data_IF_752303979673
#
_entry.id   IF_752303979673
#
_cell.length_a   1.000
_cell.length_b   1.000
_cell.length_c   1.000
_cell.angle_alpha   90.00
_cell.angle_beta   90.00
_cell.angle_gamma   90.00
#
_symmetry.space_group_name_H-M   'P 1'
#
loop_
_entity.id
_entity.type
_entity.pdbx_description
1 polymer ?
#
# COMPACT_ATOMS: atom_id res chain seq x y z
N UNK A 1 4.72 6.50 19.94
CA UNK A 1 4.18 7.23 19.33
C UNK A 1 2.93 7.44 18.59
N UNK A 2 1.65 8.35 18.91
CA UNK A 2 0.71 8.23 18.13
C UNK A 2 0.75 9.66 16.68
N UNK A 3 0.37 9.59 15.98
CA UNK A 3 0.28 10.31 15.06
C UNK A 3 -1.20 10.17 14.06
N UNK A 4 -1.55 11.57 13.91
CA UNK A 4 -2.80 11.40 13.42
C UNK A 4 -2.80 12.63 12.15
N UNK A 5 -2.76 11.76 11.23
CA UNK A 5 -2.66 12.40 9.71
C UNK A 5 -3.69 13.08 9.08
N UNK A 6 -4.44 13.66 9.32
CA UNK A 6 -5.70 14.59 8.34
C UNK A 6 -5.29 14.73 6.66
N UNK A 7 -5.50 14.45 5.77
CA UNK A 7 -5.13 15.18 4.45
C UNK A 7 -6.46 15.55 3.63
N UNK A 8 -7.09 16.68 3.82
CA UNK A 8 -7.96 16.74 3.74
C UNK A 8 -7.71 17.09 1.57
N UNK A 9 -8.27 16.87 0.97
CA UNK A 9 -8.02 17.58 0.13
C UNK A 9 -8.35 17.49 -0.92
N UNK A 10 -8.17 17.80 -1.40
CA UNK A 10 -8.66 18.18 -2.53
C UNK A 10 -9.94 18.36 -3.58
N UNK A 11 -9.96 19.08 -4.18
CA UNK A 11 -10.53 19.73 -4.51
C UNK A 11 -10.42 20.95 -5.58
N UNK A 12 -10.70 20.43 -6.68
CA UNK A 12 -10.31 21.56 -7.79
C UNK A 12 -11.41 22.01 -7.93
N UNK A 13 -12.29 21.95 -8.17
CA UNK A 13 -12.78 22.64 -8.58
C UNK A 13 -13.52 23.21 -10.11
N UNK A 14 -12.84 22.26 -11.00
CA UNK A 14 -12.89 22.82 -11.72
C UNK A 14 -12.41 21.76 -13.25
N UNK A 15 -13.53 21.86 -14.02
CA UNK A 15 -13.75 20.56 -15.37
C UNK A 15 -13.33 21.84 -16.35
N UNK A 16 -13.43 21.91 -17.65
CA UNK A 16 -13.11 22.24 -18.86
C UNK A 16 -11.88 22.75 -18.72
N UNK A 17 -10.63 22.31 -19.24
CA UNK A 17 -9.80 23.04 -19.55
C UNK A 17 -9.61 24.23 -18.29
N UNK A 18 -9.88 24.66 -17.15
CA UNK A 18 -9.56 25.00 -16.53
C UNK A 18 -8.41 24.35 -14.87
N UNK A 19 -7.32 24.69 -14.33
CA UNK A 19 -5.97 24.20 -13.69
C UNK A 19 -6.69 23.70 -11.96
N UNK A 20 -8.45 24.42 -12.02
CA UNK A 20 -9.05 23.46 -11.15
C UNK A 20 -8.47 24.27 -9.81
N UNK A 21 -7.69 25.00 -9.63
CA UNK A 21 -7.77 25.72 -8.53
C UNK A 21 -8.51 26.95 -8.03
N UNK A 22 -9.58 27.01 -7.57
CA UNK A 22 -9.94 28.43 -7.02
C UNK A 22 -9.08 29.42 -6.78
N UNK A 23 -9.85 30.60 -7.16
CA UNK A 23 -9.17 32.29 -7.33
C UNK A 23 -8.67 32.62 -5.70
N UNK A 24 -8.34 31.42 -4.81
CA UNK A 24 -8.04 32.24 -3.34
C UNK A 24 -7.17 31.04 -2.31
N UNK A 25 -6.45 31.37 -2.25
CA UNK A 25 -5.40 29.77 -1.24
C UNK A 25 -6.59 29.22 -0.48
N UNK A 26 -7.65 29.91 -0.09
CA UNK A 26 -8.83 29.25 1.02
C UNK A 26 -9.75 28.70 0.24
N UNK A 27 -10.20 29.25 -0.82
CA UNK A 27 -11.25 28.41 -1.27
C UNK A 27 -10.94 27.01 -2.06
N UNK A 28 -11.75 26.40 -1.59
CA UNK A 28 -12.07 24.70 -1.92
C UNK A 28 -13.38 24.78 -3.31
N UNK A 29 -12.35 23.63 -3.98
CA UNK A 29 -13.09 23.44 -5.09
C UNK A 29 -14.48 22.91 -4.79
N UNK A 30 -15.35 22.88 -5.73
CA UNK A 30 -16.75 22.15 -5.47
C UNK A 30 -16.81 20.70 -5.92
N UNK A 31 -15.83 19.87 -6.49
CA UNK A 31 -15.25 18.88 -6.42
C UNK A 31 -14.53 18.04 -6.17
N UNK A 32 -15.00 16.81 -4.97
CA UNK A 32 -13.81 16.42 -4.31
C UNK A 32 -13.14 14.84 -5.23
N UNK A 33 -11.70 15.00 -5.17
CA UNK A 33 -11.03 14.28 -5.58
C UNK A 33 -9.83 13.23 -5.22
N UNK A 34 -9.96 13.67 -4.10
CA UNK A 34 -9.48 12.77 -2.82
C UNK A 34 -9.19 12.96 -1.43
N UNK A 35 -9.74 12.67 -0.73
CA UNK A 35 -10.00 13.01 0.74
C UNK A 35 -9.37 11.63 1.71
N UNK A 36 -8.28 11.69 2.60
CA UNK A 36 -8.06 10.56 3.70
C UNK A 36 -8.47 11.30 5.23
N UNK A 37 -8.46 10.23 6.08
CA UNK A 37 -8.25 10.51 7.57
C UNK A 37 -7.56 9.17 7.97
N UNK A 38 -6.19 9.44 8.19
CA UNK A 38 -5.63 8.49 8.72
C UNK A 38 -5.13 8.35 10.24
N UNK A 39 -5.58 7.53 11.01
CA UNK A 39 -4.82 6.98 12.83
C UNK A 39 -4.29 6.01 12.50
N UNK A 40 -3.26 6.44 12.96
CA UNK A 40 -1.76 5.45 13.45
C UNK A 40 -1.53 5.44 15.16
N UNK A 41 -1.46 4.43 15.44
CA UNK A 41 -0.61 4.52 16.86
C UNK A 41 0.35 3.23 16.91
N UNK A 42 1.41 3.85 17.01
CA UNK A 42 2.63 2.82 17.20
C UNK A 42 3.15 2.61 18.69
N UNK A 43 3.44 1.35 19.03
CA UNK A 43 3.81 0.98 20.18
C UNK A 43 4.68 -0.03 20.27
N UNK A 44 6.23 -0.07 21.18
CA UNK A 44 7.07 -0.84 21.73
C UNK A 44 6.45 -1.65 22.81
N UNK A 45 5.71 -2.79 22.41
CA UNK A 45 5.08 -3.50 23.73
C UNK A 45 6.38 -4.07 24.33
N UNK A 46 7.05 -4.63 23.82
CA UNK A 46 8.67 -5.51 24.72
C UNK A 46 9.94 -4.77 23.89
N UNK A 47 11.08 -5.01 24.34
CA UNK A 47 11.82 -4.71 23.63
C UNK A 47 12.18 -5.72 22.58
N UNK A 48 11.54 -6.36 22.29
CA UNK A 48 11.66 -7.49 20.84
C UNK A 48 10.47 -7.31 20.19
N UNK A 49 9.51 -6.47 20.86
CA UNK A 49 8.27 -6.57 19.27
C UNK A 49 7.12 -5.23 19.67
N UNK A 50 7.24 -4.61 18.11
CA UNK A 50 6.93 -3.42 18.13
C UNK A 50 5.58 -3.69 17.27
N UNK A 51 4.57 -3.24 17.65
CA UNK A 51 3.41 -3.41 17.05
C UNK A 51 2.79 -1.58 16.65
N UNK A 52 2.49 -1.79 15.42
CA UNK A 52 1.84 -0.70 14.54
C UNK A 52 0.31 -0.87 14.06
N UNK A 53 -0.41 -0.21 14.10
CA UNK A 53 -2.23 -0.47 14.13
C UNK A 53 -2.60 1.18 13.56
N UNK A 54 -3.11 1.17 12.13
CA UNK A 54 -3.60 2.13 11.26
C UNK A 54 -4.71 1.62 10.98
N UNK A 55 -5.90 2.88 10.95
CA UNK A 55 -7.03 3.04 10.53
C UNK A 55 -6.81 4.05 9.91
N UNK A 56 -7.75 4.06 8.22
CA UNK A 56 -7.54 4.89 7.29
C UNK A 56 -8.83 4.79 6.70
N UNK A 57 -10.02 6.17 6.74
CA UNK A 57 -11.20 6.15 5.98
C UNK A 57 -10.67 7.19 4.74
N UNK A 58 -11.01 6.84 3.62
CA UNK A 58 -10.54 7.07 1.85
C UNK A 58 -11.97 7.27 1.34
N UNK A 59 -11.80 8.81 0.87
CA UNK A 59 -12.67 8.77 -0.50
C UNK A 59 -12.00 9.32 -1.89
N UNK A 60 -12.29 8.53 -2.95
CA UNK A 60 -11.53 8.70 -4.14
C UNK A 60 -12.63 8.53 -5.09
N UNK A 61 -12.65 9.68 -5.88
CA UNK A 61 -13.05 10.05 -7.14
C UNK A 61 -12.52 9.50 -8.32
N UNK A 62 -12.94 7.88 -8.61
CA UNK A 62 -12.38 7.33 -10.07
C UNK A 62 -12.91 8.36 -10.95
N UNK A 63 -13.97 8.74 -11.31
CA UNK A 63 -14.68 9.23 -12.41
C UNK A 63 -13.56 10.21 -12.59
N UNK A 64 -13.20 11.11 -11.38
CA UNK A 64 -12.32 12.34 -12.25
C UNK A 64 -11.21 12.30 -12.34
N UNK A 65 -10.25 10.83 -11.57
CA UNK A 65 -8.76 11.03 -11.77
C UNK A 65 -8.77 10.10 -13.15
N UNK A 66 -9.70 9.33 -13.16
CA UNK A 66 -9.28 7.85 -13.95
C UNK A 66 -10.51 7.97 -15.31
N UNK A 67 -11.23 9.13 -15.03
CA UNK A 67 -12.42 9.06 -16.22
C UNK A 67 -13.97 8.40 -15.97
N UNK A 68 -13.51 7.21 -15.35
CA UNK A 68 -14.84 6.22 -14.72
C UNK A 68 -15.04 5.54 -13.70
N UNK A 69 -15.93 4.78 -12.99
CA UNK A 69 -15.84 4.23 -11.77
C UNK A 69 -16.64 4.47 -10.56
N UNK A 70 -17.17 6.32 -10.95
CA UNK A 70 -17.45 7.03 -9.62
C UNK A 70 -16.60 7.39 -8.36
N UNK A 71 -17.68 7.42 -7.21
CA UNK A 71 -17.05 7.99 -6.21
C UNK A 71 -16.66 6.74 -5.17
N UNK A 72 -15.74 6.25 -4.95
CA UNK A 72 -15.25 4.85 -3.92
C UNK A 72 -15.15 5.26 -2.57
N UNK A 73 -15.95 5.04 -1.25
CA UNK A 73 -16.00 5.29 -0.40
C UNK A 73 -14.99 3.84 0.28
N UNK A 74 -13.78 3.75 0.95
CA UNK A 74 -13.08 2.86 2.00
C UNK A 74 -12.65 3.13 3.06
N UNK A 75 -12.89 1.94 3.94
CA UNK A 75 -12.22 2.05 4.87
C UNK A 75 -11.14 0.91 5.08
N UNK A 76 -10.01 0.98 5.83
CA UNK A 76 -9.09 -0.01 5.72
C UNK A 76 -8.25 0.08 6.88
N UNK A 77 -8.08 -1.10 7.59
CA UNK A 77 -7.65 -1.83 9.14
C UNK A 77 -6.08 -2.06 8.64
N UNK A 78 -5.05 -1.61 9.50
CA UNK A 78 -3.88 -2.26 9.05
C UNK A 78 -3.45 -2.42 10.11
N UNK A 79 -2.64 -3.86 10.63
CA UNK A 79 -2.22 -4.30 12.03
C UNK A 79 -0.76 -4.97 11.21
N UNK A 80 0.37 -4.28 11.36
CA UNK A 80 1.71 -4.41 11.63
C UNK A 80 2.05 -4.99 12.79
N UNK A 81 3.07 -5.78 13.18
CA UNK A 81 4.18 -6.77 13.99
C UNK A 81 5.22 -7.16 14.02
N UNK A 82 5.79 -6.50 14.39
CA UNK A 82 7.78 -6.48 13.94
C UNK A 82 8.41 -7.06 15.35
N UNK A 83 8.58 -8.49 15.17
CA UNK A 83 8.87 -9.29 16.15
C UNK A 83 10.57 -9.70 15.86
N UNK A 84 11.19 -9.43 17.24
CA UNK A 84 13.45 -9.51 17.54
C UNK A 84 13.29 -11.14 17.57
N UNK A 85 13.27 -11.74 17.36
CA UNK A 85 13.53 -13.19 18.00
C UNK A 85 14.86 -13.43 18.62
N UNK A 86 16.35 -12.80 17.53
CA UNK A 86 17.23 -12.83 18.05
C UNK A 86 18.19 -12.01 17.54
N UNK A 87 19.77 -11.77 18.12
CA UNK A 87 20.39 -10.11 17.34
C UNK A 87 20.35 -10.42 15.26
N UNK A 88 19.98 -11.47 14.71
CA UNK A 88 20.14 -11.92 13.46
C UNK A 88 18.91 -12.12 12.89
N UNK A 89 17.92 -12.76 13.59
CA UNK A 89 16.61 -13.07 13.24
C UNK A 89 15.38 -12.36 13.79
N UNK A 90 14.61 -11.87 12.52
CA UNK A 90 13.22 -10.79 12.92
C UNK A 90 12.30 -11.15 12.13
N UNK A 91 11.12 -11.66 12.94
CA UNK A 91 9.77 -11.85 12.27
C UNK A 91 8.72 -10.76 11.89
N UNK A 92 8.36 -10.30 10.75
CA UNK A 92 7.28 -9.18 10.50
C UNK A 92 5.90 -9.95 9.80
N UNK A 93 5.11 -9.56 10.54
CA UNK A 93 3.56 -10.16 10.08
C UNK A 93 3.33 -8.46 9.64
N UNK A 94 2.29 -8.96 9.09
CA UNK A 94 1.20 -7.67 8.39
C UNK A 94 -0.26 -8.26 8.23
N UNK A 95 -1.05 -7.28 8.25
CA UNK A 95 -2.91 -7.81 8.09
C UNK A 95 -3.51 -6.91 7.86
N UNK A 96 -3.92 -6.61 6.32
CA UNK A 96 -5.06 -5.32 6.35
C UNK A 96 -6.04 -6.06 5.76
N UNK A 97 -6.85 -5.33 5.82
CA UNK A 97 -8.68 -5.11 5.31
C UNK A 97 -9.10 -4.32 4.63
N UNK A 98 -9.06 -3.67 3.59
CA UNK A 98 -10.04 -2.65 3.11
C UNK A 98 -11.84 -3.19 2.79
N UNK A 99 -12.34 -2.48 3.43
CA UNK A 99 -13.76 -2.63 3.48
C UNK A 99 -14.15 -1.38 2.52
N UNK A 100 -15.34 -1.74 1.73
CA UNK A 100 -15.34 -0.93 0.63
C UNK A 100 -17.19 -2.07 0.25
N UNK A 101 -18.00 -1.00 -0.80
CA UNK A 101 -18.82 -2.21 -1.13
C UNK A 101 -18.64 -1.37 -2.71
N UNK A 102 -18.14 -0.16 -3.00
CA UNK A 102 -17.71 0.34 -4.52
C UNK A 102 -16.43 -0.63 -5.42
N UNK A 103 -16.48 -0.53 -6.65
CA UNK A 103 -15.44 -1.37 -7.02
C UNK A 103 -15.57 -2.60 -7.04
N UNK A 104 -14.46 -3.07 -6.71
CA UNK A 104 -14.30 -4.37 -6.65
C UNK A 104 -14.47 -5.34 -5.32
N UNK A 105 -15.44 -4.10 -4.63
CA UNK A 105 -15.42 -4.76 -3.12
C UNK A 105 -14.37 -4.81 -2.21
N UNK A 106 -14.37 -5.67 -0.87
CA UNK A 106 -13.34 -6.10 0.58
C UNK A 106 -12.11 -7.01 -0.11
N UNK A 107 -11.13 -6.13 0.16
CA UNK A 107 -10.13 -7.15 0.15
C UNK A 107 -9.29 -7.56 1.64
N UNK A 108 -8.79 -8.67 1.99
CA UNK A 108 -7.88 -8.72 2.48
C UNK A 108 -6.33 -9.06 1.83
N UNK A 109 -5.29 -8.56 2.73
CA UNK A 109 -3.91 -8.49 2.76
C UNK A 109 -3.45 -8.90 3.86
N UNK A 110 -2.12 -10.07 3.42
CA UNK A 110 -1.16 -10.67 4.59
C UNK A 110 0.09 -10.56 3.79
N UNK A 111 1.22 -10.03 4.67
CA UNK A 111 2.36 -10.46 4.84
C UNK A 111 3.03 -11.18 5.71
N UNK A 112 3.53 -11.64 5.57
CA UNK A 112 5.16 -12.19 6.30
C UNK A 112 6.84 -12.57 6.13
N UNK A 113 7.22 -11.63 6.67
CA UNK A 113 9.21 -11.87 6.07
C UNK A 113 9.61 -11.94 7.38
N UNK A 114 10.79 -12.80 6.99
CA UNK A 114 11.65 -13.38 7.72
C UNK A 114 13.31 -13.03 7.04
N UNK A 115 13.52 -11.79 8.05
CA UNK A 115 15.03 -11.75 8.37
C UNK A 115 16.15 -12.08 8.35
N UNK A 116 16.72 -12.35 8.09
CA UNK A 116 18.41 -12.90 8.58
C UNK A 116 19.40 -12.34 8.24
N UNK A 117 19.32 -11.37 9.47
CA UNK A 117 20.75 -10.52 8.84
C UNK A 117 22.38 -11.46 9.12
N UNK A 118 23.30 -10.87 8.30
CA UNK A 118 23.15 -9.77 7.34
C UNK A 118 22.36 -9.45 6.02
N UNK A 119 22.44 -10.98 5.42
CA UNK A 119 22.05 -10.91 4.41
C UNK A 119 20.78 -11.24 3.74
N UNK A 120 20.18 -12.11 4.27
CA UNK A 120 19.06 -12.70 3.52
C UNK A 120 17.90 -12.32 4.65
N UNK A 121 16.32 -11.99 3.33
CA UNK A 121 15.30 -11.70 3.18
C UNK A 121 14.36 -12.42 2.63
N UNK A 122 13.36 -13.24 3.38
CA UNK A 122 12.09 -14.11 2.75
C UNK A 122 10.78 -13.74 2.60
N UNK A 123 10.02 -13.53 2.30
CA UNK A 123 8.72 -13.08 2.35
C UNK A 123 7.77 -13.77 1.26
N UNK A 124 6.75 -13.84 2.13
CA UNK A 124 5.36 -14.12 1.19
C UNK A 124 4.77 -13.10 1.69
N UNK A 125 3.27 -12.77 0.51
CA UNK A 125 2.34 -12.17 0.65
C UNK A 125 0.74 -12.62 0.11
N UNK A 126 0.23 -12.29 0.08
CA UNK A 126 -0.80 -12.64 -0.50
C UNK A 126 -2.10 -11.75 -0.20
N UNK A 127 -2.58 -10.78 -1.29
CA UNK A 127 -3.71 -10.66 -1.28
C UNK A 127 -4.55 -10.98 -2.13
N UNK A 128 -6.09 -11.10 -1.13
CA UNK A 128 -7.48 -11.74 -1.90
C UNK A 128 -8.53 -10.72 -1.94
N UNK A 129 -9.08 -10.52 -3.10
CA UNK A 129 -10.71 -9.90 -3.25
C UNK A 129 -11.40 -10.69 -2.92
N UNK A 130 -12.42 -10.35 -1.79
CA UNK A 130 -13.29 -11.46 -0.90
C UNK A 130 -14.77 -10.35 -1.94
N UNK A 131 -14.44 -9.27 -2.64
CA UNK A 131 -15.83 -9.00 -2.67
C UNK A 131 -16.49 -9.46 -4.26
N UNK A 132 -15.48 -9.20 -5.35
CA UNK A 132 -15.29 -9.46 -6.71
C UNK A 132 -15.05 -10.89 -7.35
N UNK A 133 -13.90 -10.84 -7.39
CA UNK A 133 -13.39 -12.00 -8.15
C UNK A 133 -12.87 -13.16 -7.70
N UNK A 134 -12.93 -12.92 -6.13
CA UNK A 134 -12.45 -13.81 -5.09
C UNK A 134 -11.04 -14.71 -5.68
N UNK A 135 -10.31 -13.75 -6.00
CA UNK A 135 -8.54 -14.34 -6.71
C UNK A 135 -7.66 -14.01 -5.95
N UNK A 136 -6.82 -14.74 -5.72
CA UNK A 136 -5.64 -14.67 -4.97
C UNK A 136 -4.51 -14.05 -5.75
N UNK A 137 -3.80 -12.92 -4.97
CA UNK A 137 -2.47 -12.26 -5.75
C UNK A 137 -1.38 -12.76 -4.68
N UNK A 138 -1.04 -13.74 -4.87
CA UNK A 138 0.49 -14.19 -3.83
C UNK A 138 1.96 -14.02 -4.74
N UNK A 139 2.09 -13.19 -3.62
CA UNK A 139 3.94 -13.91 -3.90
C UNK A 139 4.71 -13.94 -2.76
N UNK A 140 5.58 -15.03 -3.23
CA UNK A 140 6.99 -15.36 -2.62
C UNK A 140 8.56 -15.22 -2.85
N UNK A 141 9.20 -14.20 -2.70
CA UNK A 141 10.22 -13.38 -2.49
C UNK A 141 11.67 -13.69 -1.53
N UNK A 142 12.76 -14.13 -2.32
CA UNK A 142 14.12 -14.54 -1.63
C UNK A 142 14.97 -12.93 -2.05
N UNK A 143 15.33 -12.44 -1.09
CA UNK A 143 16.57 -11.75 -1.12
C UNK A 143 17.85 -11.91 -0.55
N UNK A 144 18.86 -11.28 -1.01
CA UNK A 144 20.42 -11.08 -0.71
C UNK A 144 20.63 -10.33 -0.72
N UNK A 145 21.35 -9.56 0.77
CA UNK A 145 22.16 -8.19 0.10
C UNK A 145 23.58 -8.45 0.89
N UNK A 146 24.19 -7.99 -0.20
CA UNK A 146 26.20 -8.20 0.10
C UNK A 146 26.71 -6.81 -0.18
N UNK A 147 27.74 -5.85 0.67
CA UNK A 147 28.31 -4.65 0.36
C UNK A 147 27.80 -4.09 -1.09
N UNK A 148 26.64 -3.56 -1.12
CA UNK A 148 26.01 -2.39 -1.99
C UNK A 148 25.06 -3.43 -3.01
N UNK A 149 25.17 -4.73 -3.06
CA UNK A 149 24.62 -5.82 -4.01
C UNK A 149 23.33 -5.90 -3.51
N UNK A 150 21.99 -5.79 -4.16
CA UNK A 150 20.79 -6.00 -3.61
C UNK A 150 20.10 -7.07 -5.18
N UNK A 151 20.32 -8.93 -4.47
CA UNK A 151 19.44 -9.64 -5.55
C UNK A 151 17.90 -9.99 -5.05
N UNK A 152 17.23 -9.62 -5.87
CA UNK A 152 15.86 -9.99 -5.25
C UNK A 152 15.33 -11.51 -6.48
N UNK A 153 14.89 -12.31 -5.64
CA UNK A 153 13.95 -13.27 -6.94
C UNK A 153 12.83 -13.67 -6.57
N UNK A 154 11.75 -13.62 -6.94
CA UNK A 154 10.00 -13.79 -6.74
C UNK A 154 9.62 -14.49 -7.51
N UNK A 155 8.31 -14.98 -7.21
CA UNK A 155 7.61 -16.10 -7.85
C UNK A 155 5.82 -15.44 -7.69
N UNK A 156 4.89 -15.19 -8.43
CA UNK A 156 3.72 -14.90 -7.62
C UNK A 156 2.82 -14.49 -9.15
N UNK A 157 1.55 -14.09 -8.90
CA UNK A 157 0.58 -13.76 -9.64
C UNK A 157 0.50 -12.23 -8.88
N UNK A 158 0.31 -11.31 -9.82
CA UNK A 158 0.41 -9.63 -9.82
C UNK A 158 -0.94 -9.47 -10.67
N UNK A 159 -1.73 -8.49 -9.55
CA UNK A 159 -2.96 -7.69 -10.08
C UNK A 159 -2.31 -7.00 -11.31
N UNK A 160 -3.37 -6.66 -12.26
CA UNK A 160 -3.52 -5.41 -13.25
C UNK A 160 -3.70 -4.55 -12.42
N UNK A 161 -2.80 -2.87 -13.22
CA UNK A 161 -3.35 -1.77 -12.16
C UNK A 161 -1.98 -0.89 -12.64
N UNK A 162 -2.07 0.52 -11.90
CA UNK A 162 -1.24 1.45 -11.61
C UNK A 162 -0.19 0.96 -10.68
N UNK A 163 1.41 0.79 -11.29
CA UNK A 163 2.28 0.38 -10.58
C UNK A 163 3.10 2.25 -9.94
N UNK A 164 3.43 2.55 -9.14
CA UNK A 164 4.07 3.67 -8.93
C UNK A 164 5.40 3.65 -8.25
N UNK A 165 6.70 3.64 -8.54
CA UNK A 165 7.44 3.95 -7.99
C UNK A 165 8.38 5.01 -8.47
N UNK A 166 9.12 5.49 -7.47
CA UNK A 166 10.24 7.01 -7.76
C UNK A 166 9.47 7.93 -8.11
N UNK A 167 8.25 8.30 -8.14
CA UNK A 167 7.47 9.35 -8.89
C UNK A 167 6.63 9.00 -10.03
N UNK A 168 6.79 7.39 -10.17
CA UNK A 168 6.48 7.07 -11.89
C UNK A 168 5.49 5.86 -12.04
N UNK A 169 4.34 6.44 -12.06
CA UNK A 169 3.26 5.36 -12.56
C UNK A 169 3.13 5.04 -14.09
N UNK A 170 2.90 3.42 -13.86
CA UNK A 170 2.91 2.72 -14.85
C UNK A 170 1.82 1.81 -14.66
N UNK A 171 0.99 1.77 -15.61
CA UNK A 171 0.10 0.39 -16.15
C UNK A 171 0.73 -0.64 -16.27
N UNK A 172 0.76 -1.64 -15.43
CA UNK A 172 1.01 -2.88 -15.31
C UNK A 172 -0.09 -4.38 -15.48
N UNK A 173 -0.27 -4.95 -16.72
CA UNK A 173 -1.30 -6.23 -17.00
C UNK A 173 -0.98 -7.14 -15.59
N UNK A 174 -1.84 -7.87 -15.67
CA UNK A 174 -1.98 -9.03 -14.82
C UNK A 174 -0.44 -9.88 -15.10
N UNK A 175 -0.08 -10.52 -13.90
CA UNK A 175 0.98 -11.78 -14.45
C UNK A 175 0.91 -12.60 -13.44
N UNK A 176 2.00 -13.66 -14.35
CA UNK A 176 2.02 -14.61 -13.36
C UNK A 176 3.20 -15.29 -13.49
N UNK A 177 3.98 -15.40 -12.66
CA UNK A 177 5.79 -16.06 -12.95
C UNK A 177 7.02 -15.35 -12.23
N UNK A 178 7.97 -15.69 -12.80
CA UNK A 178 9.39 -15.16 -11.83
C UNK A 178 9.67 -13.72 -12.10
N UNK A 179 9.74 -12.77 -11.14
CA UNK A 179 10.30 -11.54 -11.29
C UNK A 179 11.69 -11.91 -10.21
N UNK A 180 12.33 -11.26 -10.92
CA UNK A 180 13.82 -10.44 -10.68
C UNK A 180 14.19 -9.28 -10.59
N UNK A 181 15.06 -8.56 -9.68
CA UNK A 181 15.62 -7.57 -9.28
C UNK A 181 16.73 -7.45 -8.56
N UNK A 182 17.66 -6.90 -9.37
CA UNK A 182 19.26 -6.31 -8.70
C UNK A 182 19.14 -5.04 -8.64
N UNK A 183 19.82 -4.99 -7.96
CA UNK A 183 20.20 -3.54 -7.17
C UNK A 183 21.45 -2.68 -6.63
N UNK A 184 21.98 -2.12 -6.95
CA UNK A 184 23.84 -1.79 -6.58
C UNK A 184 23.99 -0.19 -6.36
N UNK A 185 24.28 -0.14 -4.74
CA UNK A 185 24.29 1.29 -4.62
C UNK A 185 26.12 1.24 -4.08
N UNK A 186 26.85 2.19 -4.99
CA UNK A 186 28.03 2.57 -4.92
C UNK A 186 28.20 3.76 -4.33
#
# INVERSE_FOLDING_TARGET
MHSIDVNPKYLNGRTEGSNGYGSAFWKWGEQTYYQDLNIQVDKRVTKSLKLNLMYMNQLYNKTAIEGEGGMIHSDIVIADAKYRMSKSLTLRGEAQYLFTKDDQGDWAYGLIELSVAPRWMFSFSDMYNAGDTHLHYYMGSVAFAEKGHRLQIGYGRTRAGFNCSGGVCRYVPASRGVVMSYNYNF
#
